data_IF_005294741118
#
_entry.id   IF_005294741118
#
_cell.length_a   1.000
_cell.length_b   1.000
_cell.length_c   1.000
_cell.angle_alpha   90.00
_cell.angle_beta   90.00
_cell.angle_gamma   90.00
#
_symmetry.space_group_name_H-M   'P 1'
#
loop_
_entity.id
_entity.type
_entity.pdbx_description
1 polymer ?
#
# COMPACT_ATOMS: atom_id res chain seq x y z
N UNK A 1 20.82 -21.88 43.69
CA UNK A 1 20.13 -22.34 42.88
C UNK A 1 18.97 -21.64 42.35
N UNK A 2 18.24 -20.81 43.24
CA UNK A 2 17.19 -20.04 42.90
C UNK A 2 17.01 -18.36 42.07
N UNK A 3 18.37 -17.70 41.54
CA UNK A 3 18.92 -17.06 40.84
C UNK A 3 19.28 -17.51 39.38
N UNK A 4 19.03 -18.58 39.19
CA UNK A 4 18.82 -19.28 37.24
C UNK A 4 17.54 -19.13 36.96
N UNK A 5 16.38 -19.68 37.46
CA UNK A 5 15.16 -19.70 37.25
C UNK A 5 14.57 -18.33 36.93
N UNK A 6 15.38 -17.42 37.44
CA UNK A 6 14.48 -15.28 37.18
C UNK A 6 14.88 -15.29 36.06
N UNK A 7 15.96 -15.98 35.14
CA UNK A 7 16.75 -15.28 34.24
C UNK A 7 16.06 -16.00 33.09
N UNK A 8 15.21 -17.21 33.06
CA UNK A 8 14.60 -17.89 31.96
C UNK A 8 13.38 -17.37 31.90
N UNK A 9 12.70 -16.96 33.42
CA UNK A 9 11.40 -17.01 33.10
C UNK A 9 11.17 -15.31 32.37
N UNK A 10 12.18 -14.37 32.38
CA UNK A 10 12.30 -12.57 31.93
C UNK A 10 12.68 -12.77 30.82
N UNK A 11 13.52 -13.66 29.93
CA UNK A 11 13.77 -14.64 28.25
C UNK A 11 12.21 -14.87 27.73
N UNK A 12 11.63 -15.40 28.04
CA UNK A 12 9.89 -16.05 27.28
C UNK A 12 9.05 -14.72 27.68
N UNK A 13 9.16 -13.84 28.30
CA UNK A 13 8.29 -12.33 28.19
C UNK A 13 8.47 -11.97 27.15
N UNK A 14 9.80 -11.74 26.65
CA UNK A 14 10.27 -10.69 25.85
C UNK A 14 10.23 -11.65 23.99
N UNK A 15 9.75 -12.38 23.78
CA UNK A 15 9.20 -12.62 22.52
C UNK A 15 7.80 -12.93 22.07
N UNK A 16 6.86 -11.86 22.84
CA UNK A 16 5.38 -12.07 22.33
C UNK A 16 5.05 -10.72 21.92
N UNK A 17 6.51 -10.06 21.24
CA UNK A 17 5.75 -8.77 20.38
C UNK A 17 4.79 -9.83 18.92
N UNK A 18 3.67 -9.89 19.43
CA UNK A 18 2.14 -10.09 18.49
C UNK A 18 2.74 -8.70 17.11
N UNK A 19 3.47 -8.83 16.29
CA UNK A 19 3.87 -8.18 14.98
C UNK A 19 2.32 -8.18 14.76
N UNK A 20 0.94 -6.88 14.60
CA UNK A 20 0.35 -6.69 14.27
C UNK A 20 1.06 -6.63 13.13
N UNK A 21 0.01 -7.25 11.91
CA UNK A 21 0.53 -6.93 10.85
C UNK A 21 -0.11 -5.54 10.36
N UNK A 22 1.13 -4.88 10.29
CA UNK A 22 0.61 -3.47 9.45
C UNK A 22 -0.03 -3.41 8.50
N UNK A 23 -1.19 -2.42 8.42
CA UNK A 23 -2.01 -1.72 7.72
C UNK A 23 -0.87 -1.54 6.08
N UNK A 24 -0.14 -0.87 6.50
CA UNK A 24 1.05 -0.60 5.38
C UNK A 24 2.08 -1.45 5.18
N UNK A 25 2.60 -1.69 4.13
CA UNK A 25 3.84 -2.25 3.72
C UNK A 25 5.11 -1.77 4.13
N UNK A 26 5.49 -2.66 4.01
CA UNK A 26 7.12 -2.80 4.35
C UNK A 26 8.07 -3.78 3.66
N UNK A 27 9.32 -3.99 4.03
CA UNK A 27 10.16 -4.82 3.25
C UNK A 27 10.50 -3.97 1.50
N UNK A 28 11.50 -4.46 0.94
CA UNK A 28 11.62 -4.56 -0.15
C UNK A 28 11.04 -5.37 -1.01
N UNK A 29 10.51 -4.85 -2.09
CA UNK A 29 9.44 -5.43 -3.12
C UNK A 29 9.84 -4.89 -4.32
N UNK A 30 9.73 -6.02 -5.50
CA UNK A 30 9.94 -5.70 -6.89
C UNK A 30 8.09 -5.24 -8.15
N UNK A 31 7.75 -4.21 -8.42
CA UNK A 31 6.65 -4.06 -8.78
C UNK A 31 7.14 -4.24 -10.12
N UNK A 32 5.85 -4.69 -11.08
CA UNK A 32 6.01 -4.46 -12.88
C UNK A 32 5.88 -3.21 -13.23
N UNK A 33 6.11 -3.20 -14.46
CA UNK A 33 5.67 -1.67 -15.35
C UNK A 33 4.32 -2.00 -15.20
N UNK A 34 3.45 -2.72 -15.27
CA UNK A 34 1.88 -2.54 -15.17
C UNK A 34 1.18 -1.81 -14.13
N UNK A 35 1.84 -2.42 -12.94
CA UNK A 35 1.43 -1.72 -11.74
C UNK A 35 1.75 -0.62 -11.43
N UNK A 36 2.99 -0.19 -12.22
CA UNK A 36 3.48 1.25 -11.82
C UNK A 36 2.86 2.14 -12.50
N UNK A 37 2.10 1.81 -13.88
CA UNK A 37 1.27 2.22 -14.69
C UNK A 37 0.14 2.32 -14.18
N UNK A 38 -0.57 1.16 -13.08
CA UNK A 38 -2.04 1.42 -12.21
C UNK A 38 -1.36 2.71 -11.39
N UNK A 39 -0.53 3.00 -10.65
CA UNK A 39 0.00 3.89 -9.36
C UNK A 39 0.10 5.21 -10.25
N UNK A 40 0.77 4.79 -11.28
CA UNK A 40 0.30 6.50 -12.06
C UNK A 40 -0.67 7.15 -12.32
N UNK A 41 -1.48 6.06 -12.97
CA UNK A 41 -2.95 6.61 -12.68
C UNK A 41 -4.03 7.03 -12.02
N UNK A 42 -3.14 6.20 -10.69
CA UNK A 42 -4.07 6.30 -9.00
C UNK A 42 -3.69 7.96 -9.06
N UNK A 43 -2.25 8.13 -9.91
CA UNK A 43 -1.60 9.57 -8.96
C UNK A 43 -2.37 11.16 -10.11
N UNK A 44 -2.52 10.93 -10.99
CA UNK A 44 -2.84 11.19 -12.05
C UNK A 44 -4.21 11.80 -12.20
N UNK A 45 -5.47 10.79 -11.25
CA UNK A 45 -6.81 11.00 -10.83
C UNK A 45 -7.48 12.00 -10.24
N UNK A 46 -6.51 13.26 -9.99
CA UNK A 46 -7.14 14.04 -9.35
C UNK A 46 -6.68 15.12 -10.88
N UNK A 47 -5.57 15.11 -11.47
CA UNK A 47 -5.35 15.63 -12.44
C UNK A 47 -6.24 15.86 -13.45
N UNK A 48 -7.26 15.92 -14.49
CA UNK A 48 -7.82 16.82 -15.62
C UNK A 48 -7.59 15.42 -16.90
N UNK A 49 -7.90 13.66 -16.19
CA UNK A 49 -8.35 12.84 -17.55
C UNK A 49 -8.99 13.50 -18.46
N UNK A 50 -7.96 13.87 -19.47
CA UNK A 50 -8.87 14.28 -20.77
C UNK A 50 -9.15 13.40 -21.76
N UNK A 51 -9.31 12.16 -21.57
CA UNK A 51 -9.30 11.00 -22.41
C UNK A 51 -10.72 10.32 -21.81
N UNK A 52 -10.76 10.33 -20.52
CA UNK A 52 -12.16 9.78 -19.28
C UNK A 52 -13.02 10.79 -20.15
N UNK A 53 -14.19 10.56 -20.59
CA UNK A 53 -15.91 11.42 -20.88
C UNK A 53 -16.22 11.27 -19.35
N UNK A 54 -16.17 12.79 -19.16
CA UNK A 54 -17.22 13.30 -18.39
C UNK A 54 -16.94 12.92 -16.89
N UNK A 55 -16.33 12.06 -15.73
CA UNK A 55 -16.84 12.33 -14.51
C UNK A 55 -15.29 11.97 -13.89
N UNK A 56 -14.77 12.98 -13.75
CA UNK A 56 -13.50 13.18 -12.73
C UNK A 56 -13.67 12.24 -11.82
N UNK A 57 -12.79 11.03 -11.73
CA UNK A 57 -13.03 10.11 -10.53
C UNK A 57 -12.67 10.10 -8.96
N UNK A 58 -12.69 11.73 -8.80
CA UNK A 58 -12.20 12.34 -7.55
C UNK A 58 -10.92 12.47 -7.45
N UNK A 59 -10.39 12.61 -5.86
CA UNK A 59 -9.00 12.67 -5.65
C UNK A 59 -8.93 11.12 -4.84
N UNK A 60 -8.01 10.64 -5.49
CA UNK A 60 -7.38 8.98 -4.96
C UNK A 60 -7.37 9.03 -3.18
N UNK A 61 -7.77 8.26 -2.76
CA UNK A 61 -7.98 8.17 -1.20
C UNK A 61 -6.76 6.97 -0.54
N UNK A 62 -6.97 6.15 -1.15
CA UNK A 62 -6.16 5.02 -0.73
C UNK A 62 -5.68 4.36 -1.66
N UNK A 63 -4.72 3.75 -2.08
CA UNK A 63 -4.19 2.87 -2.74
C UNK A 63 -3.26 1.51 -2.05
N UNK A 64 -3.66 0.22 -2.27
CA UNK A 64 -3.52 -1.10 -2.13
C UNK A 64 -2.87 -2.03 -3.37
N UNK A 65 -1.84 -2.43 -3.19
CA UNK A 65 -0.96 -3.51 -4.27
C UNK A 65 -0.84 -4.72 -3.50
N UNK A 66 -0.82 -5.93 -4.28
CA UNK A 66 -0.45 -7.02 -4.06
C UNK A 66 1.30 -7.19 -3.91
N UNK A 67 1.55 -7.86 -2.59
CA UNK A 67 3.19 -7.59 -2.21
C UNK A 67 3.32 -9.15 -3.34
N UNK A 68 3.23 -9.69 -3.79
CA UNK A 68 3.08 -10.99 -4.69
C UNK A 68 2.98 -11.24 -6.19
N UNK A 69 1.80 -10.09 -6.42
CA UNK A 69 1.48 -10.39 -7.73
C UNK A 69 1.03 -8.83 -8.12
N UNK A 70 1.03 -8.84 -9.28
CA UNK A 70 0.24 -7.45 -10.07
C UNK A 70 -0.82 -6.47 -10.22
N UNK A 71 -0.99 -6.99 -8.82
CA UNK A 71 -2.85 -6.69 -8.28
C UNK A 71 -2.75 -5.35 -7.49
N UNK A 72 -3.46 -4.40 -7.90
CA UNK A 72 -3.67 -3.40 -6.78
C UNK A 72 -5.34 -2.73 -6.84
N UNK A 73 -5.91 -2.18 -5.93
CA UNK A 73 -7.37 -1.40 -5.90
C UNK A 73 -6.70 -0.22 -5.63
N UNK A 74 -8.01 0.74 -5.83
CA UNK A 74 -7.90 2.51 -5.55
C UNK A 74 -9.28 3.00 -4.79
N UNK A 75 -8.90 3.37 -4.13
CA UNK A 75 -10.56 4.26 -3.74
C UNK A 75 -9.89 5.82 -4.13
N UNK A 76 -11.70 6.45 -4.39
CA UNK A 76 -11.10 7.68 -4.74
C UNK A 76 -12.48 8.37 -4.27
N UNK A 77 -12.65 9.88 -3.60
CA UNK A 77 -13.75 10.39 -3.18
C UNK A 77 -13.88 11.74 -4.23
N UNK A 78 -15.13 11.41 -4.79
CA UNK A 78 -15.90 12.25 -5.67
C UNK A 78 -15.69 13.75 -5.37
N UNK A 79 -16.43 13.70 -3.78
CA UNK A 79 -17.21 14.80 -3.01
C UNK A 79 -16.04 15.07 -1.96
N UNK A 80 -15.68 16.19 -1.28
CA UNK A 80 -15.45 16.98 -0.64
C UNK A 80 -15.63 15.94 0.86
N UNK A 81 -16.58 14.96 1.21
CA UNK A 81 -16.49 14.58 2.31
C UNK A 81 -16.98 13.32 2.04
N UNK A 82 -16.13 12.12 1.90
CA UNK A 82 -15.99 10.78 2.02
C UNK A 82 -15.74 10.23 3.21
N UNK A 83 -15.94 8.81 3.94
CA UNK A 83 -15.92 8.71 4.85
C UNK A 83 -14.70 7.83 4.74
N UNK A 84 -13.79 8.08 6.01
CA UNK A 84 -12.46 7.46 5.78
C UNK A 84 -12.56 6.34 6.66
N UNK A 85 -12.39 4.91 5.65
CA UNK A 85 -12.25 4.01 7.02
C UNK A 85 -10.98 3.07 6.73
N UNK A 86 -9.83 4.11 6.68
CA UNK A 86 -8.41 3.89 6.89
C UNK A 86 -8.23 3.23 5.73
N UNK A 87 -8.33 2.64 4.70
CA UNK A 87 -8.03 2.41 3.88
C UNK A 87 -8.78 0.67 3.79
N UNK A 88 -9.51 -0.11 4.71
CA UNK A 88 -9.78 -1.18 4.75
C UNK A 88 -10.33 -1.75 3.84
N UNK A 89 -11.72 -0.91 3.14
CA UNK A 89 -11.77 -1.49 2.26
C UNK A 89 -10.68 -1.61 0.93
N UNK A 90 -10.36 -1.02 0.43
CA UNK A 90 -9.32 -0.87 -1.01
C UNK A 90 -8.56 -2.19 -0.70
N UNK A 91 -8.08 -2.51 0.61
CA UNK A 91 -6.66 -3.73 1.33
C UNK A 91 -7.81 -4.98 0.79
N UNK A 92 -9.22 -5.09 1.30
CA UNK A 92 -10.25 -5.95 1.06
C UNK A 92 -10.19 -6.49 -0.38
N UNK A 93 -10.80 -5.26 -1.25
CA UNK A 93 -10.69 -5.03 -2.78
C UNK A 93 -9.74 -5.92 -3.17
N UNK A 94 -8.57 -5.68 -3.13
CA UNK A 94 -7.44 -5.79 -3.11
C UNK A 94 -7.30 -7.49 -3.18
N UNK A 95 -7.44 -8.10 -2.09
CA UNK A 95 -7.47 -8.92 -1.74
C UNK A 95 -7.99 -10.22 -2.40
N UNK A 96 -9.09 -9.35 -2.36
CA UNK A 96 -10.27 -10.12 -3.48
C UNK A 96 -10.28 -10.19 -4.87
N UNK A 97 -9.80 -9.44 -5.15
CA UNK A 97 -9.19 -9.37 -6.84
C UNK A 97 -7.82 -10.29 -6.98
N UNK A 98 -7.26 -10.12 -6.34
CA UNK A 98 -6.12 -10.75 -6.32
C UNK A 98 -6.38 -12.79 -6.48
N UNK A 99 -6.95 -12.63 -5.47
CA UNK A 99 -7.36 -14.14 -5.06
C UNK A 99 -8.57 -14.43 -6.66
N UNK A 100 -9.22 -14.01 -7.04
CA UNK A 100 -10.18 -14.04 -8.12
C UNK A 100 -9.08 -14.49 -9.42
N UNK A 101 -8.31 -13.76 -9.37
CA UNK A 101 -7.11 -13.69 -10.69
C UNK A 101 -6.06 -14.81 -10.62
N UNK A 102 -5.71 -15.34 -9.44
CA UNK A 102 -4.59 -16.53 -8.79
C UNK A 102 -4.82 -17.80 -8.74
N UNK A 103 -6.43 -17.55 -7.93
CA UNK A 103 -6.90 -19.19 -7.27
C UNK A 103 -6.20 -18.81 -5.88
N UNK A 104 -5.41 -17.90 -5.53
CA UNK A 104 -4.56 -17.93 -4.13
C UNK A 104 -4.33 -17.11 -3.19
N UNK A 105 -4.73 -17.37 -1.83
CA UNK A 105 -5.01 -15.80 -0.93
C UNK A 105 -3.75 -14.89 -1.32
N UNK A 106 -4.07 -13.93 -1.71
CA UNK A 106 -2.33 -13.06 -1.97
C UNK A 106 -2.87 -11.81 -0.59
N UNK A 107 -2.34 -11.38 -0.27
CA UNK A 107 -1.51 -10.62 0.51
C UNK A 107 -1.46 -9.48 -0.05
N UNK A 108 -2.30 -8.34 0.31
CA UNK A 108 -2.27 -7.01 -0.28
C UNK A 108 -1.66 -6.02 0.87
N UNK A 109 -1.08 -5.13 0.74
CA UNK A 109 -0.74 -3.76 1.50
C UNK A 109 -1.34 -2.44 1.10
N UNK A 110 -1.77 -1.38 2.40
CA UNK A 110 -1.12 -0.18 1.59
C UNK A 110 -0.25 0.65 1.10
N UNK A 111 0.04 1.06 -0.27
CA UNK A 111 0.96 2.08 -0.27
C UNK A 111 0.93 3.27 -0.14
N UNK A 112 -0.17 3.90 -0.43
CA UNK A 112 -0.62 4.99 -0.65
C UNK A 112 -1.86 5.67 0.17
N UNK A 113 -1.76 6.37 1.37
CA UNK A 113 -2.66 7.77 1.37
C UNK A 113 -2.94 8.94 0.83
N UNK A 114 -3.88 9.14 0.24
CA UNK A 114 -4.12 10.19 -1.04
C UNK A 114 -2.56 10.34 -1.81
N UNK A 115 -2.10 11.45 -1.37
CA UNK A 115 -0.56 11.54 -2.92
C UNK A 115 0.83 10.86 -1.76
N UNK A 116 0.52 10.13 -0.45
CA UNK A 116 1.44 9.76 0.40
C UNK A 116 1.87 8.74 0.35
N UNK A 117 3.08 8.00 -0.36
CA UNK A 117 3.61 6.97 -0.04
C UNK A 117 4.06 6.66 1.65
N UNK A 118 3.58 5.49 2.19
CA UNK A 118 3.30 4.96 3.33
C UNK A 118 3.82 3.53 3.36
N UNK A 119 5.33 3.13 2.62
CA UNK A 119 5.61 1.94 3.02
C UNK A 119 6.70 2.12 3.68
N UNK A 120 7.30 1.17 4.50
CA UNK A 120 8.64 1.05 5.23
C UNK A 120 8.54 2.34 6.65
N UNK A 121 7.11 2.72 6.91
CA UNK A 121 7.17 3.95 8.02
C UNK A 121 7.24 5.22 6.93
N UNK A 122 7.88 5.50 5.94
CA UNK A 122 7.58 6.45 5.18
C UNK A 122 6.80 7.48 4.75
N UNK A 123 7.09 9.01 5.11
CA UNK A 123 5.74 9.44 4.95
C UNK A 123 5.79 10.47 3.50
N UNK A 124 6.32 9.90 2.16
CA UNK A 124 6.62 10.55 1.01
C UNK A 124 5.69 11.28 0.46
N UNK A 125 5.46 12.41 0.19
CA UNK A 125 4.80 13.07 -0.70
C UNK A 125 5.25 13.33 -2.14
N UNK A 126 4.33 13.07 -2.72
CA UNK A 126 4.24 12.72 -4.41
C UNK A 126 3.74 13.99 -4.86
N UNK A 127 4.08 14.85 -5.24
CA UNK A 127 4.11 15.81 -6.22
C UNK A 127 3.67 15.80 -7.68
N UNK A 128 3.18 16.79 -8.18
CA UNK A 128 2.56 16.34 -9.66
C UNK A 128 3.78 16.22 -10.96
N UNK A 129 5.13 16.64 -10.98
CA UNK A 129 6.44 16.82 -11.52
C UNK A 129 7.87 15.89 -10.46
N UNK A 130 7.55 15.51 -9.64
CA UNK A 130 8.02 14.28 -8.88
C UNK A 130 8.55 13.06 -10.48
N UNK A 131 9.88 12.84 -10.03
CA UNK A 131 9.93 11.30 -10.32
C UNK A 131 9.29 10.39 -9.31
N UNK A 132 8.56 9.60 -9.66
CA UNK A 132 7.78 8.79 -8.88
C UNK A 132 8.57 7.27 -8.76
N UNK A 133 9.26 6.94 -9.34
CA UNK A 133 10.22 6.01 -9.98
C UNK A 133 11.27 5.96 -8.84
N UNK A 134 11.38 7.17 -8.37
CA UNK A 134 12.83 7.29 -7.63
C UNK A 134 12.10 7.19 -6.22
N UNK A 135 11.11 7.84 -5.93
CA UNK A 135 10.41 8.21 -4.99
C UNK A 135 10.37 6.78 -4.22
N UNK A 136 9.29 6.00 -5.27
CA UNK A 136 9.43 4.74 -4.89
C UNK A 136 10.57 3.65 -4.37
N UNK A 137 11.59 3.70 -4.91
CA UNK A 137 12.78 2.97 -4.46
C UNK A 137 13.82 3.45 -3.96
N UNK A 138 13.19 5.28 -2.96
CA UNK A 138 13.62 5.20 -1.64
C UNK A 138 12.40 4.85 -0.68
N UNK A 139 11.63 4.47 -1.09
CA UNK A 139 10.60 3.57 0.23
C UNK A 139 10.80 2.02 0.02
N UNK A 140 11.80 1.40 -0.44
CA UNK A 140 12.11 0.31 -0.87
C UNK A 140 11.25 -0.40 -2.26
N UNK A 141 10.86 0.05 -3.02
CA UNK A 141 10.01 -0.32 -4.06
C UNK A 141 10.32 -0.17 -5.41
N UNK A 142 11.26 -1.21 -5.93
CA UNK A 142 12.18 -1.21 -7.22
C UNK A 142 10.99 -1.47 -8.31
N UNK A 143 10.71 -0.47 -9.41
CA UNK A 143 10.48 -1.24 -10.75
C UNK A 143 11.30 -2.04 -11.96
N UNK A 144 10.28 -3.33 -12.25
CA UNK A 144 11.02 -4.32 -12.86
C UNK A 144 10.95 -3.80 -14.28
N UNK A 145 11.75 -4.23 -15.21
CA UNK A 145 11.90 -3.77 -16.68
C UNK A 145 10.86 -4.73 -17.41
#
# INVERSE_FOLDING_TARGET
>A
MKKLLAIIVLSFLLSNTSSASSLYGNGEIEISKKLFNYIQDYLGSGIKNKNAGSKSRGRGTYLAISTTTDWGASSYCPYTACRDDGGLNVKSNCQKRAKKKTGKKETCKLLFKGHTIKWNGNKIKVGTNDDLEALLKTAGITVKD
#
